data_IF_325671352527
#
_entry.id   IF_325671352527
#
_cell.length_a   1.000
_cell.length_b   1.000
_cell.length_c   1.000
_cell.angle_alpha   90.00
_cell.angle_beta   90.00
_cell.angle_gamma   90.00
#
_symmetry.space_group_name_H-M   'P 1'
#
loop_
_entity.id
_entity.type
_entity.pdbx_description
1 polymer ?
#
# COMPACT_ATOMS: atom_id res chain seq x y z
N UNK A 1 -5.71 -21.08 18.85
CA UNK A 1 -6.09 -20.14 17.28
C UNK A 1 -5.20 -20.30 16.36
N UNK A 2 -5.27 -20.60 15.71
CA UNK A 2 -4.28 -20.55 14.20
C UNK A 2 -3.56 -18.74 14.03
N UNK A 3 -2.78 -18.16 14.12
CA UNK A 3 -2.87 -16.81 13.99
C UNK A 3 -3.05 -16.56 12.26
N UNK A 4 -3.92 -15.92 12.16
CA UNK A 4 -3.86 -15.74 10.23
C UNK A 4 -2.87 -14.60 10.33
N UNK A 5 -2.26 -15.06 9.38
CA UNK A 5 -0.66 -14.16 9.15
C UNK A 5 -1.70 -12.65 7.61
N UNK A 6 -1.49 -11.94 8.51
CA UNK A 6 -1.80 -11.11 7.59
C UNK A 6 -1.05 -9.93 7.31
N UNK A 7 -1.04 -9.62 5.72
CA UNK A 7 0.20 -8.90 5.06
C UNK A 7 -0.50 -7.49 5.59
N UNK A 8 -0.04 -6.60 6.10
CA UNK A 8 -0.19 -5.16 6.17
C UNK A 8 0.84 -4.42 5.07
N UNK A 9 -0.43 -3.49 5.09
CA UNK A 9 -0.23 -2.59 4.01
C UNK A 9 -0.52 -0.80 4.64
N UNK A 10 0.68 0.08 3.84
CA UNK A 10 -0.07 1.42 3.75
C UNK A 10 0.08 1.95 2.92
N UNK A 11 -0.95 2.89 2.61
CA UNK A 11 -0.80 4.65 1.83
C UNK A 11 -0.65 5.37 2.66
N UNK A 12 0.45 6.43 2.47
CA UNK A 12 0.44 7.34 3.13
C UNK A 12 0.50 8.74 1.71
N UNK A 13 -0.26 10.23 2.07
CA UNK A 13 -0.33 11.09 1.38
C UNK A 13 1.03 12.03 1.62
N UNK A 14 2.11 12.07 0.39
CA UNK A 14 2.79 12.89 0.48
C UNK A 14 2.93 14.24 -0.38
N UNK A 15 3.23 15.24 0.00
CA UNK A 15 3.46 16.65 -0.79
C UNK A 15 4.70 17.03 -0.91
N UNK A 16 4.82 17.40 -2.60
CA UNK A 16 6.75 17.74 -2.55
C UNK A 16 6.15 19.32 -2.59
N UNK A 17 7.81 19.99 -2.59
CA UNK A 17 7.54 21.12 -2.66
C UNK A 17 6.88 22.13 -3.61
N UNK A 18 6.29 21.63 -4.01
CA UNK A 18 5.50 22.16 -5.73
C UNK A 18 4.10 22.02 -5.19
N UNK A 19 3.62 21.45 -3.95
CA UNK A 19 2.04 21.42 -3.92
C UNK A 19 1.42 20.25 -4.74
N UNK A 20 2.54 19.18 -5.35
CA UNK A 20 1.77 17.80 -5.73
C UNK A 20 1.65 17.38 -4.89
N UNK A 21 0.43 16.49 -4.64
CA UNK A 21 0.06 15.24 -3.98
C UNK A 21 0.52 13.98 -4.75
N UNK A 22 1.41 13.21 -3.99
CA UNK A 22 1.72 12.04 -4.22
C UNK A 22 1.14 10.84 -2.91
N UNK A 23 1.31 9.78 -3.70
CA UNK A 23 0.64 8.82 -2.66
C UNK A 23 1.84 7.61 -2.39
N UNK A 24 1.95 7.15 -1.10
CA UNK A 24 3.28 6.32 -1.07
C UNK A 24 2.38 5.07 -0.76
N UNK A 25 2.95 3.96 -1.11
CA UNK A 25 2.52 2.78 -0.94
C UNK A 25 3.85 2.12 -0.13
N UNK A 26 3.44 1.35 0.78
CA UNK A 26 4.57 0.39 1.21
C UNK A 26 3.65 -0.64 2.22
N UNK A 27 4.52 -1.84 2.41
CA UNK A 27 4.22 -3.10 2.78
C UNK A 27 5.19 -2.88 4.33
N UNK A 28 4.09 -3.38 5.19
CA UNK A 28 4.74 -2.97 6.70
C UNK A 28 6.22 -4.36 7.12
N UNK A 29 7.15 -3.86 7.49
CA UNK A 29 8.35 -4.15 7.86
C UNK A 29 9.00 -4.15 6.45
N UNK A 30 8.55 -3.79 5.32
CA UNK A 30 9.45 -3.73 4.26
C UNK A 30 9.44 -2.07 3.77
N UNK A 31 10.64 -1.98 2.74
CA UNK A 31 10.87 -0.84 2.55
C UNK A 31 9.70 -0.45 1.43
N UNK A 32 9.21 1.37 0.95
CA UNK A 32 8.65 1.77 0.20
C UNK A 32 8.20 0.43 -1.25
N UNK A 33 7.18 0.19 -1.20
CA UNK A 33 6.70 -0.66 -2.58
C UNK A 33 6.66 0.04 -3.84
N UNK A 34 5.95 1.57 -3.63
CA UNK A 34 5.51 1.79 -4.80
C UNK A 34 5.69 3.89 -4.38
N UNK A 35 5.58 4.39 -5.62
CA UNK A 35 4.84 6.19 -5.08
C UNK A 35 4.26 6.13 -6.20
N UNK A 36 2.59 6.49 -6.42
CA UNK A 36 1.70 6.50 -7.29
C UNK A 36 1.14 8.54 -7.52
N UNK A 37 0.85 9.02 -8.53
CA UNK A 37 0.29 10.10 -8.07
C UNK A 37 -0.94 10.12 -7.90
N UNK A 38 -2.04 9.42 -7.45
CA UNK A 38 -3.22 9.32 -7.01
C UNK A 38 -3.97 8.05 -6.38
N UNK A 39 -4.74 8.56 -5.25
CA UNK A 39 -5.05 7.28 -4.38
C UNK A 39 -5.70 5.95 -4.90
N UNK A 40 -6.52 6.53 -6.52
CA UNK A 40 -6.94 5.18 -6.65
C UNK A 40 -6.21 4.41 -7.31
N UNK A 41 -4.76 4.52 -8.02
CA UNK A 41 -3.91 3.79 -8.54
C UNK A 41 -3.04 3.04 -7.45
N UNK A 42 -2.70 3.47 -6.52
CA UNK A 42 -1.67 3.02 -5.12
C UNK A 42 -3.19 2.04 -4.51
N UNK A 43 -4.27 2.20 -4.37
CA UNK A 43 -5.66 1.09 -4.18
C UNK A 43 -5.51 0.03 -5.17
N UNK A 44 -5.91 0.56 -6.19
CA UNK A 44 -5.85 -0.79 -7.49
C UNK A 44 -4.54 -1.61 -7.60
N UNK A 45 -3.29 -1.09 -7.14
CA UNK A 45 -1.87 -1.63 -6.79
C UNK A 45 -2.24 -3.06 -5.64
N UNK A 46 -2.91 -2.03 -4.64
CA UNK A 46 -3.31 -3.12 -3.67
C UNK A 46 -4.26 -4.06 -4.08
N UNK A 47 -4.90 -4.14 -4.12
CA UNK A 47 -5.75 -5.03 -4.81
C UNK A 47 -5.15 -5.84 -5.80
N UNK A 48 -4.69 -5.33 -6.73
CA UNK A 48 -3.39 -6.26 -7.81
C UNK A 48 -2.43 -7.03 -6.56
N UNK A 49 -2.46 -6.84 -5.79
CA UNK A 49 -1.50 -7.42 -5.45
C UNK A 49 -1.84 -8.13 -3.86
N UNK A 50 -2.99 -8.15 -3.54
CA UNK A 50 -3.79 -8.70 -2.63
C UNK A 50 -4.77 -10.09 -3.61
N UNK A 51 -5.32 -10.04 -4.54
CA UNK A 51 -5.32 -11.08 -5.25
C UNK A 51 -4.40 -12.34 -5.63
N UNK A 52 -3.38 -11.99 -5.61
CA UNK A 52 -2.23 -12.62 -5.87
C UNK A 52 -1.42 -13.80 -4.77
N UNK A 53 -2.15 -12.56 -3.26
CA UNK A 53 -1.61 -13.05 -2.20
C UNK A 53 -2.29 -14.37 -1.54
N UNK A 54 -1.87 -15.38 -1.07
CA UNK A 54 -2.44 -16.65 -0.08
C UNK A 54 -2.69 -15.73 0.87
N UNK A 55 -1.93 -14.68 1.81
CA UNK A 55 -2.25 -14.55 2.96
C UNK A 55 -3.26 -13.91 2.82
N UNK A 56 -4.06 -13.23 3.99
CA UNK A 56 -5.05 -12.19 4.17
C UNK A 56 -4.79 -10.64 4.22
N UNK A 57 -4.63 -9.80 3.21
CA UNK A 57 -3.79 -8.60 2.81
C UNK A 57 -4.94 -7.55 3.33
N UNK A 58 -3.89 -6.28 4.30
CA UNK A 58 -4.98 -5.28 4.68
C UNK A 58 -4.18 -4.22 4.56
N UNK A 59 -5.14 -2.84 3.89
CA UNK A 59 -4.05 -1.09 3.80
C UNK A 59 -4.69 -0.23 4.97
N UNK A 60 -3.96 0.72 4.85
CA UNK A 60 -4.47 1.52 6.02
C UNK A 60 -3.88 3.19 5.76
#
# INVERSE_FOLDING_TARGET
MASVVVDKYYISEAFDENRNISFNFKKAKEEVSGNFANFIDAVNEFISISEKSENVTRVW
#
